data_IF_907585855525
#
_entry.id   IF_907585855525
#
_cell.length_a   1.000
_cell.length_b   1.000
_cell.length_c   1.000
_cell.angle_alpha   90.00
_cell.angle_beta   90.00
_cell.angle_gamma   90.00
#
_symmetry.space_group_name_H-M   'P 1'
#
loop_
_entity.id
_entity.type
_entity.pdbx_description
1 polymer ?
#
# COMPACT_ATOMS: atom_id res chain seq x y z
N UNK A 1 -13.72 22.36 36.63
CA UNK A 1 -15.67 22.42 35.56
C UNK A 1 -14.77 22.06 34.47
N UNK A 2 -15.04 20.37 34.15
CA UNK A 2 -14.76 19.82 32.90
C UNK A 2 -15.64 20.29 31.81
N UNK A 3 -15.11 21.12 30.86
CA UNK A 3 -15.92 21.27 29.33
C UNK A 3 -16.29 19.93 28.53
N UNK A 4 -17.41 19.65 29.43
CA UNK A 4 -18.44 18.39 28.84
C UNK A 4 -19.44 19.14 27.16
N UNK A 5 -18.08 19.26 26.69
CA UNK A 5 -18.71 19.55 25.07
C UNK A 5 -18.89 18.25 24.51
N UNK A 6 -20.51 18.34 24.14
CA UNK A 6 -20.89 16.88 23.55
C UNK A 6 -19.95 16.95 21.90
N UNK A 7 -19.77 15.78 22.02
CA UNK A 7 -18.88 15.10 21.22
C UNK A 7 -19.47 14.91 19.69
N UNK A 8 -20.52 15.41 19.27
CA UNK A 8 -21.15 15.71 18.13
C UNK A 8 -21.05 16.93 17.42
N UNK A 9 -20.80 18.06 18.41
CA UNK A 9 -20.05 19.54 17.98
C UNK A 9 -19.29 19.36 17.13
N UNK A 10 -19.40 20.13 15.82
CA UNK A 10 -18.55 19.76 14.58
C UNK A 10 -17.24 21.21 15.61
N UNK A 11 -16.20 20.59 15.89
CA UNK A 11 -15.35 21.51 16.17
C UNK A 11 -14.81 21.92 14.98
N UNK A 12 -14.37 23.02 14.88
CA UNK A 12 -13.39 23.82 13.23
C UNK A 12 -12.36 22.65 13.03
N UNK A 13 -11.70 21.93 13.48
CA UNK A 13 -10.60 20.71 13.70
C UNK A 13 -11.62 19.33 13.14
N UNK A 14 -12.31 18.94 13.53
CA UNK A 14 -13.44 18.14 12.60
C UNK A 14 -13.95 18.08 11.12
N UNK A 15 -14.02 19.56 11.35
CA UNK A 15 -14.69 19.94 10.05
C UNK A 15 -13.40 20.03 8.99
N UNK A 16 -12.34 20.45 9.15
CA UNK A 16 -11.10 20.65 8.69
C UNK A 16 -10.57 18.74 7.96
N UNK A 17 -10.60 17.93 9.20
CA UNK A 17 -9.94 16.55 9.18
C UNK A 17 -11.03 16.16 7.97
N UNK A 18 -12.51 16.51 7.92
CA UNK A 18 -13.28 15.45 6.85
C UNK A 18 -13.15 16.15 5.73
N UNK A 19 -12.79 17.71 5.71
CA UNK A 19 -12.41 18.48 4.09
C UNK A 19 -11.19 17.86 3.71
N UNK A 20 -9.93 17.40 4.14
CA UNK A 20 -8.88 16.69 4.23
C UNK A 20 -8.92 15.46 3.67
N UNK A 21 -9.63 14.29 4.48
CA UNK A 21 -9.94 13.26 4.41
C UNK A 21 -10.39 12.93 3.25
N UNK A 22 -11.75 13.68 2.86
CA UNK A 22 -12.72 13.99 1.39
C UNK A 22 -12.02 14.34 0.40
N UNK A 23 -10.52 15.34 0.54
CA UNK A 23 -9.86 15.36 -0.58
C UNK A 23 -8.86 14.40 -0.90
N UNK A 24 -8.52 13.64 -0.49
CA UNK A 24 -7.49 12.10 -0.69
C UNK A 24 -8.35 11.52 -0.77
N UNK A 25 -9.22 11.18 -0.48
CA UNK A 25 -10.01 10.03 -0.67
C UNK A 25 -11.16 10.04 -1.92
N UNK A 26 -11.39 11.25 -2.50
CA UNK A 26 -12.24 11.66 -3.50
C UNK A 26 -11.17 11.14 -4.71
N UNK A 27 -10.25 10.94 -5.13
CA UNK A 27 -9.61 10.39 -6.18
C UNK A 27 -9.72 8.90 -6.29
N UNK A 28 -9.52 8.34 -5.06
CA UNK A 28 -9.70 6.72 -5.06
C UNK A 28 -10.82 6.33 -5.08
N UNK A 29 -11.87 7.12 -4.86
CA UNK A 29 -13.47 6.53 -4.95
C UNK A 29 -13.43 6.60 -6.79
N UNK A 30 -13.00 7.53 -6.95
CA UNK A 30 -13.27 7.25 -8.56
C UNK A 30 -12.90 5.75 -9.55
N UNK A 31 -12.10 5.30 -8.75
CA UNK A 31 -11.19 4.01 -9.43
C UNK A 31 -12.57 3.17 -8.98
N UNK A 32 -13.02 2.69 -8.09
CA UNK A 32 -14.21 1.81 -8.18
C UNK A 32 -15.67 2.42 -9.23
N UNK A 33 -16.22 3.35 -8.91
CA UNK A 33 -16.98 4.43 -9.73
C UNK A 33 -16.42 3.82 -11.15
N UNK A 34 -15.48 4.08 -11.74
CA UNK A 34 -14.93 3.69 -13.18
C UNK A 34 -14.92 2.75 -13.63
N UNK A 35 -14.65 1.25 -12.67
CA UNK A 35 -14.61 0.36 -12.76
C UNK A 35 -15.88 -0.53 -13.32
N UNK A 36 -17.53 -0.07 -12.68
CA UNK A 36 -18.69 -0.61 -13.41
C UNK A 36 -18.86 0.42 -14.31
N UNK A 37 -18.02 1.39 -15.51
CA UNK A 37 -18.20 2.33 -16.52
C UNK A 37 -17.97 0.93 -17.92
N UNK A 38 -19.32 1.05 -18.42
CA UNK A 38 -19.07 0.47 -19.80
C UNK A 38 -18.30 1.23 -20.89
N UNK A 39 -17.40 2.30 -20.85
CA UNK A 39 -16.39 2.40 -21.45
C UNK A 39 -15.08 2.08 -21.18
N UNK A 40 -14.45 1.82 -22.03
CA UNK A 40 -13.06 1.37 -21.92
C UNK A 40 -11.75 2.72 -21.50
N UNK A 41 -12.52 3.82 -21.73
CA UNK A 41 -12.03 5.12 -21.09
C UNK A 41 -12.30 5.60 -19.81
N UNK A 42 -11.61 6.13 -18.75
CA UNK A 42 -11.96 6.67 -17.58
C UNK A 42 -12.21 7.83 -17.45
N UNK A 43 -13.55 8.38 -17.96
CA UNK A 43 -13.86 9.93 -18.71
C UNK A 43 -15.03 9.64 -18.47
N UNK A 44 -15.72 11.41 -18.20
CA UNK A 44 -17.20 11.57 -17.68
C UNK A 44 -17.57 11.78 -19.56
N UNK A 45 -18.94 11.59 -19.44
CA UNK A 45 -19.90 10.91 -18.77
C UNK A 45 -19.89 9.59 -18.60
N UNK A 46 -20.29 8.61 -17.30
CA UNK A 46 -20.57 7.83 -17.31
C UNK A 46 -21.44 6.71 -18.56
N UNK A 47 -20.62 5.75 -19.25
CA UNK A 47 -22.16 5.32 -20.28
C UNK A 47 -22.81 4.35 -20.11
N UNK A 48 -22.89 3.86 -19.00
CA UNK A 48 -23.47 3.14 -18.56
C UNK A 48 -22.77 2.02 -17.21
N UNK A 49 -23.99 1.18 -16.23
CA UNK A 49 -23.15 0.07 -15.86
C UNK A 49 -22.85 -0.75 -16.15
N UNK A 50 -21.48 -1.70 -15.74
CA UNK A 50 -21.04 -2.92 -16.62
C UNK A 50 -20.37 -3.86 -15.61
N UNK A 51 -20.69 -5.46 -15.41
CA UNK A 51 -19.65 -5.85 -14.88
C UNK A 51 -18.96 -6.69 -15.71
N UNK A 52 -19.21 -6.19 -16.93
CA UNK A 52 -17.92 -6.81 -18.14
C UNK A 52 -16.57 -7.15 -17.86
N UNK A 53 -16.15 -6.24 -17.13
CA UNK A 53 -14.88 -5.86 -17.03
C UNK A 53 -13.98 -7.16 -15.63
N UNK A 54 -15.04 -7.42 -14.71
CA UNK A 54 -14.73 -8.41 -13.67
C UNK A 54 -15.16 -9.55 -14.36
N UNK A 55 -16.00 -9.81 -15.48
CA UNK A 55 -15.76 -11.15 -16.09
C UNK A 55 -15.18 -11.69 -16.44
N UNK A 56 -14.16 -10.79 -17.38
CA UNK A 56 -13.05 -10.71 -17.88
C UNK A 56 -12.26 -11.57 -17.52
N UNK A 57 -11.95 -10.17 -16.39
CA UNK A 57 -10.82 -10.84 -15.29
C UNK A 57 -11.28 -12.02 -14.75
N UNK A 58 -12.29 -12.53 -14.03
CA UNK A 58 -12.04 -13.80 -13.55
C UNK A 58 -11.75 -15.25 -14.73
N UNK A 59 -12.51 -14.90 -16.19
CA UNK A 59 -12.13 -15.18 -17.18
C UNK A 59 -10.57 -15.63 -17.77
N UNK A 60 -9.30 -14.11 -17.64
CA UNK A 60 -8.65 -14.48 -17.67
C UNK A 60 -7.45 -14.99 -16.94
N UNK A 61 -6.77 -16.41 -17.34
CA UNK A 61 -6.07 -17.27 -17.24
C UNK A 61 -4.70 -16.26 -15.89
N UNK A 62 -4.35 -16.24 -16.96
CA UNK A 62 -3.43 -14.79 -16.49
C UNK A 62 -3.31 -13.60 -15.59
N UNK A 63 -4.66 -13.15 -15.49
CA UNK A 63 -4.99 -12.23 -14.58
C UNK A 63 -5.47 -12.81 -13.24
N UNK A 64 -5.57 -13.76 -13.25
CA UNK A 64 -6.12 -15.00 -11.94
C UNK A 64 -4.62 -15.37 -11.49
N UNK A 65 -3.79 -15.91 -12.48
CA UNK A 65 -2.49 -16.21 -11.71
C UNK A 65 -1.58 -15.11 -11.51
N UNK A 66 -1.55 -13.51 -12.34
CA UNK A 66 -1.05 -12.67 -11.13
C UNK A 66 -1.85 -12.35 -10.08
N UNK A 67 -3.12 -12.02 -10.05
CA UNK A 67 -3.48 -12.15 -8.67
C UNK A 67 -2.87 -12.85 -7.75
N UNK A 68 -2.86 -14.37 -7.44
CA UNK A 68 -2.34 -15.15 -6.88
C UNK A 68 -0.82 -15.55 -6.53
N UNK A 69 -0.10 -14.93 -7.32
CA UNK A 69 0.82 -14.48 -7.36
C UNK A 69 1.13 -13.58 -6.52
N UNK A 70 0.44 -12.32 -6.46
CA UNK A 70 0.85 -11.16 -5.60
C UNK A 70 0.26 -11.68 -4.50
N UNK A 71 -0.88 -12.56 -4.19
CA UNK A 71 -1.76 -12.59 -2.25
C UNK A 71 -0.31 -13.61 -1.52
N UNK A 72 0.30 -14.58 -2.71
CA UNK A 72 1.47 -15.26 -2.11
C UNK A 72 2.45 -14.38 -1.41
N UNK A 73 2.94 -13.91 -2.30
CA UNK A 73 4.22 -12.53 -2.49
C UNK A 73 3.95 -11.72 -1.51
N UNK A 74 2.69 -11.12 -1.25
CA UNK A 74 1.97 -10.19 0.16
C UNK A 74 1.87 -11.46 1.24
N UNK A 75 1.43 -12.25 1.49
CA UNK A 75 1.14 -12.86 2.23
C UNK A 75 2.52 -13.52 2.98
N UNK A 76 3.89 -14.00 2.08
CA UNK A 76 5.01 -13.92 2.73
C UNK A 76 5.99 -12.86 3.11
N UNK A 77 5.67 -11.81 2.62
CA UNK A 77 6.11 -10.56 3.00
C UNK A 77 5.98 -10.14 4.32
N UNK A 78 4.47 -9.62 4.55
CA UNK A 78 3.41 -9.73 5.65
C UNK A 78 4.01 -10.16 6.92
N UNK A 79 4.27 -11.80 6.80
CA UNK A 79 4.46 -12.61 7.96
C UNK A 79 5.97 -12.36 7.83
N UNK A 80 7.05 -12.43 7.21
CA UNK A 80 8.52 -12.13 7.49
C UNK A 80 8.69 -10.49 7.81
N UNK A 81 8.32 -9.89 7.58
CA UNK A 81 7.89 -7.94 7.73
C UNK A 81 7.83 -7.76 9.38
N UNK A 82 6.08 -9.03 9.75
CA UNK A 82 6.06 -8.76 11.01
C UNK A 82 7.13 -9.05 12.21
N UNK A 83 7.18 -10.37 11.82
CA UNK A 83 8.59 -10.88 12.37
C UNK A 83 9.60 -10.08 12.74
N UNK A 84 10.47 -9.82 11.83
CA UNK A 84 11.40 -8.73 11.43
C UNK A 84 11.01 -7.32 12.25
N UNK A 85 10.20 -7.08 12.43
CA UNK A 85 9.38 -5.76 12.96
C UNK A 85 9.74 -5.83 14.32
N UNK A 86 8.94 -6.78 15.04
CA UNK A 86 8.67 -6.78 15.98
C UNK A 86 10.02 -7.38 16.70
N UNK A 87 10.67 -7.98 16.22
CA UNK A 87 12.06 -8.46 17.01
C UNK A 87 12.83 -7.38 16.80
N UNK A 88 13.04 -6.64 15.75
CA UNK A 88 14.05 -5.28 15.91
C UNK A 88 13.35 -4.52 17.13
N UNK A 89 11.92 -4.02 16.85
CA UNK A 89 11.49 -3.22 18.31
C UNK A 89 11.61 -3.38 19.38
N UNK A 90 11.34 -4.65 19.18
CA UNK A 90 12.14 -5.58 20.93
C UNK A 90 13.56 -5.25 21.37
N UNK A 91 14.49 -5.76 20.19
CA UNK A 91 15.83 -5.20 20.48
C UNK A 91 15.81 -3.92 21.12
N UNK A 92 15.64 -3.01 20.16
CA UNK A 92 15.59 -1.61 19.89
C UNK A 92 15.18 -1.07 21.67
N UNK A 93 13.95 -1.83 22.00
CA UNK A 93 13.22 -0.66 23.60
C UNK A 93 13.63 -1.26 24.47
N UNK A 94 13.96 -2.97 24.87
CA UNK A 94 14.41 -3.31 25.48
C UNK A 94 15.52 -3.76 25.86
N UNK A 95 16.29 -3.66 24.90
CA UNK A 95 18.27 -3.93 25.03
C UNK A 95 18.86 -2.50 25.02
N UNK A 96 19.64 -1.82 25.81
CA UNK A 96 20.87 -1.25 25.76
C UNK A 96 22.18 -1.82 24.96
N UNK A 97 21.35 -1.27 23.86
CA UNK A 97 22.10 -1.52 22.42
C UNK A 97 23.37 -0.21 22.31
N UNK A 98 24.63 -0.64 22.67
CA UNK A 98 25.61 -0.29 21.82
C UNK A 98 25.61 0.41 20.82
N UNK A 99 25.51 1.65 20.37
CA UNK A 99 25.50 2.22 18.90
C UNK A 99 24.34 2.04 18.58
N UNK A 100 23.06 2.20 19.03
CA UNK A 100 21.56 2.25 18.86
C UNK A 100 20.98 3.38 17.97
N UNK A 101 21.68 4.40 17.74
CA UNK A 101 21.69 5.77 16.65
C UNK A 101 22.00 5.19 15.75
N UNK A 102 23.36 5.03 15.35
CA UNK A 102 23.78 4.11 13.83
C UNK A 102 22.96 2.91 13.41
N UNK A 103 22.09 1.97 13.87
CA UNK A 103 21.33 1.69 13.68
C UNK A 103 19.79 1.74 13.67
N UNK A 104 19.61 2.65 14.50
CA UNK A 104 18.04 3.23 13.60
C UNK A 104 18.29 3.86 12.39
N UNK A 105 19.61 4.57 12.21
CA UNK A 105 19.77 5.54 10.65
C UNK A 105 19.88 4.75 10.22
N UNK A 106 20.50 3.34 9.90
CA UNK A 106 20.69 2.25 9.04
C UNK A 106 19.29 1.57 8.34
N UNK A 107 18.26 1.46 9.53
CA UNK A 107 17.07 0.71 9.74
C UNK A 107 16.20 2.28 8.86
N UNK A 108 16.17 2.93 8.70
CA UNK A 108 15.88 4.65 8.38
C UNK A 108 16.06 4.18 7.02
N UNK A 109 17.09 4.38 6.29
CA UNK A 109 18.04 4.42 4.88
C UNK A 109 16.63 4.05 3.93
N UNK A 110 16.22 2.75 3.89
CA UNK A 110 14.99 3.11 3.02
C UNK A 110 14.10 3.13 2.92
N UNK A 111 13.59 3.59 3.98
CA UNK A 111 12.57 4.81 3.40
C UNK A 111 12.54 5.98 3.34
N UNK A 112 14.08 6.83 3.03
CA UNK A 112 14.17 7.81 2.73
C UNK A 112 14.70 7.78 1.00
N UNK A 113 14.73 6.32 0.77
CA UNK A 113 15.15 6.10 -0.95
C UNK A 113 13.47 6.12 -1.81
N UNK A 114 13.51 6.43 -2.49
CA UNK A 114 12.30 6.25 -3.24
C UNK A 114 11.93 5.09 -3.36
N UNK A 115 10.79 4.62 -3.43
CA UNK A 115 10.38 2.65 -3.46
C UNK A 115 10.96 2.39 -4.81
N UNK A 116 10.87 3.17 -5.68
CA UNK A 116 10.63 3.39 -7.29
C UNK A 116 12.53 2.91 -8.01
N UNK A 117 12.96 3.58 -7.13
CA UNK A 117 15.10 3.33 -7.41
C UNK A 117 15.27 2.40 -6.71
N UNK A 118 14.96 2.35 -5.96
CA UNK A 118 14.99 0.78 -5.04
C UNK A 118 14.55 -0.53 -5.83
N UNK A 119 13.42 -0.62 -6.29
CA UNK A 119 12.67 -1.78 -7.10
C UNK A 119 13.79 -1.96 -8.63
N UNK A 120 13.85 -0.92 -8.89
CA UNK A 120 14.41 -0.63 -10.41
C UNK A 120 16.34 -1.17 -9.83
N UNK A 121 17.14 -0.79 -8.60
CA UNK A 121 18.08 -1.42 -8.38
C UNK A 121 18.24 -2.80 -8.28
N UNK A 122 17.37 -3.44 -7.82
CA UNK A 122 16.90 -4.60 -7.17
C UNK A 122 16.85 -5.29 -8.61
N UNK A 123 15.79 -5.21 -9.24
CA UNK A 123 15.80 -5.64 -10.39
C UNK A 123 17.07 -5.79 -11.52
N UNK A 124 18.14 -4.70 -11.02
CA UNK A 124 19.46 -4.71 -12.42
C UNK A 124 20.32 -5.72 -11.65
N UNK A 125 20.30 -5.64 -10.11
CA UNK A 125 20.74 -6.77 -9.48
C UNK A 125 20.50 -8.07 -9.45
N UNK A 126 19.15 -8.19 -9.54
CA UNK A 126 19.02 -9.65 -9.97
C UNK A 126 19.16 -10.34 -11.36
N UNK A 127 19.07 -9.20 -12.16
CA UNK A 127 19.48 -9.55 -13.61
C UNK A 127 20.88 -9.83 -14.03
N UNK A 128 22.00 -9.44 -12.98
CA UNK A 128 23.01 -9.62 -12.78
C UNK A 128 23.60 -10.71 -12.64
N UNK A 129 22.92 -11.07 -11.31
CA UNK A 129 23.33 -12.39 -10.80
C UNK A 129 22.95 -13.68 -11.72
N UNK A 130 22.15 -13.79 -12.57
CA UNK A 130 21.48 -14.41 -13.13
C UNK A 130 20.17 -15.69 -12.59
N UNK A 131 19.55 -14.92 -11.85
CA UNK A 131 18.48 -15.10 -10.57
C UNK A 131 17.30 -15.57 -11.77
N UNK A 132 16.32 -16.22 -11.98
CA UNK A 132 15.20 -16.38 -12.69
C UNK A 132 14.58 -15.53 -12.22
N UNK A 133 13.65 -14.63 -13.45
CA UNK A 133 12.23 -13.54 -12.39
C UNK A 133 11.37 -14.15 -12.44
N UNK A 134 11.04 -15.82 -11.66
CA UNK A 134 10.05 -16.22 -11.72
C UNK A 134 9.98 -16.17 -10.34
N UNK A 135 8.22 -16.55 -10.34
CA UNK A 135 8.18 -17.37 -8.75
C UNK A 135 8.41 -18.45 -8.18
N UNK A 136 8.51 -19.27 -9.62
CA UNK A 136 9.57 -21.10 -9.72
C UNK A 136 9.64 -21.05 -10.87
#
# INVERSE_FOLDING_TARGET
MSDQRPWWRPDGFLLYAIIYLTFIYLPVLFLPLFSFNSSKYIAFPLKGFTLKWYHQMVNSPSMLEALLNSIKVGLIVAIVSTILGLLAAKALTRYRLPGRGPVISFIMIPLVIPEIILAISLLILISQVDIPLSLW
#
